data_IF_950849969289
#
_entry.id   IF_950849969289
#
_cell.length_a   1.000
_cell.length_b   1.000
_cell.length_c   1.000
_cell.angle_alpha   90.00
_cell.angle_beta   90.00
_cell.angle_gamma   90.00
#
_symmetry.space_group_name_H-M   'P 1'
#
loop_
_entity.id
_entity.type
_entity.pdbx_description
1 polymer ?
#
# COMPACT_ATOMS: atom_id res chain seq x y z
N UNK A 1 -22.85 -6.65 7.85
CA UNK A 1 -22.97 -6.94 6.16
C UNK A 1 -21.87 -6.75 5.33
N UNK A 2 -21.36 -7.84 4.42
CA UNK A 2 -19.94 -7.43 3.57
C UNK A 2 -19.98 -6.52 3.05
N UNK A 3 -18.66 -6.02 3.12
CA UNK A 3 -18.12 -4.69 2.17
C UNK A 3 -16.90 -5.90 1.03
N UNK A 4 -17.50 -5.77 0.11
CA UNK A 4 -16.23 -6.03 -0.81
C UNK A 4 -15.74 -5.49 -2.19
N UNK A 5 -13.99 -5.17 -2.89
CA UNK A 5 -13.67 -4.54 -3.31
C UNK A 5 -12.95 -5.40 -4.23
N UNK A 6 -12.89 -5.00 -5.88
CA UNK A 6 -11.79 -6.26 -6.68
C UNK A 6 -11.17 -5.01 -7.33
N UNK A 7 -9.62 -5.31 -7.16
CA UNK A 7 -8.81 -5.01 -7.83
C UNK A 7 -8.27 -5.81 -8.68
N UNK A 8 -7.55 -5.08 -9.91
CA UNK A 8 -6.87 -5.86 -10.69
C UNK A 8 -6.01 -5.22 -11.81
N UNK A 9 -4.52 -5.46 -11.63
CA UNK A 9 -3.59 -4.43 -12.33
C UNK A 9 -2.84 -5.78 -13.11
N UNK A 10 -2.03 -4.84 -14.02
CA UNK A 10 -1.03 -5.61 -15.13
C UNK A 10 0.09 -4.70 -15.54
N UNK A 11 1.36 -5.28 -15.69
CA UNK A 11 2.13 -4.59 -16.92
C UNK A 11 1.62 -4.78 -18.74
N UNK A 12 0.94 -3.24 -18.75
CA UNK A 12 0.73 -3.16 -20.44
C UNK A 12 1.12 -2.18 -20.88
N UNK A 13 2.32 -2.13 -21.27
CA UNK A 13 2.74 -0.54 -21.90
C UNK A 13 2.01 -0.79 -23.18
N UNK A 14 1.84 -1.93 -23.91
CA UNK A 14 1.37 -2.10 -25.14
C UNK A 14 1.28 -3.24 -25.77
N UNK A 15 0.27 -4.21 -26.46
CA UNK A 15 -0.87 -5.32 -26.98
C UNK A 15 0.41 -6.36 -27.11
N UNK A 16 1.42 -6.00 -28.03
CA UNK A 16 2.61 -7.12 -28.36
C UNK A 16 3.96 -6.98 -28.64
N UNK A 17 4.83 -7.45 -27.69
CA UNK A 17 6.22 -7.01 -27.97
C UNK A 17 6.91 -8.67 -28.64
N UNK A 18 8.21 -8.38 -29.26
CA UNK A 18 8.71 -9.46 -29.36
C UNK A 18 10.71 -9.20 -28.95
N UNK A 19 11.29 -10.28 -28.09
CA UNK A 19 12.87 -10.47 -27.62
C UNK A 19 13.50 -10.16 -29.29
N UNK A 20 14.36 -9.14 -29.06
CA UNK A 20 15.46 -9.42 -30.45
C UNK A 20 17.19 -9.97 -29.90
N UNK A 21 17.56 -9.19 -28.87
CA UNK A 21 19.13 -9.50 -28.48
C UNK A 21 19.18 -8.68 -27.51
N UNK A 22 19.83 -9.15 -26.06
CA UNK A 22 20.55 -8.28 -24.93
C UNK A 22 19.30 -7.56 -24.30
N UNK A 23 19.11 -6.27 -24.24
CA UNK A 23 18.50 -5.65 -23.40
C UNK A 23 17.22 -5.16 -24.50
N UNK A 24 16.98 -5.28 -25.53
CA UNK A 24 16.79 -4.75 -26.97
C UNK A 24 15.20 -5.17 -27.46
N UNK A 25 13.71 -4.41 -27.31
CA UNK A 25 13.17 -5.08 -27.45
C UNK A 25 12.02 -4.54 -28.76
N UNK A 26 11.02 -5.32 -29.29
CA UNK A 26 10.84 -4.69 -30.51
C UNK A 26 9.01 -4.72 -30.45
N UNK A 27 9.05 -3.34 -30.70
CA UNK A 27 7.20 -3.25 -30.15
C UNK A 27 6.30 -3.67 -31.47
N UNK A 28 5.73 -4.91 -31.79
CA UNK A 28 5.21 -5.40 -32.83
C UNK A 28 3.40 -4.98 -32.94
N UNK A 29 2.57 -5.12 -31.52
CA UNK A 29 1.14 -4.03 -31.98
C UNK A 29 1.78 -2.79 -30.40
N UNK A 30 1.46 -1.96 -30.56
CA UNK A 30 1.34 -1.03 -29.84
C UNK A 30 -0.05 -0.59 -29.91
N UNK A 31 -0.92 -1.27 -30.24
CA UNK A 31 -2.27 -1.18 -29.62
C UNK A 31 -2.20 -1.24 -28.04
N UNK A 32 -3.44 -0.24 -27.05
CA UNK A 32 -3.58 -0.32 -25.83
C UNK A 32 -5.12 0.31 -25.59
N UNK A 33 -5.77 -1.24 -25.60
CA UNK A 33 -7.58 -0.67 -25.16
C UNK A 33 -7.03 -0.91 -23.62
N UNK A 34 -8.28 0.26 -23.19
CA UNK A 34 -8.47 0.28 -21.59
C UNK A 34 -8.66 -0.22 -20.95
N UNK A 35 -7.90 -0.78 -19.94
CA UNK A 35 -8.01 -2.33 -19.14
C UNK A 35 -9.09 -1.79 -18.04
N UNK A 36 -10.25 -0.82 -18.06
CA UNK A 36 -11.62 -1.05 -17.01
C UNK A 36 -12.25 -2.13 -17.36
N UNK A 37 -12.32 -2.87 -17.64
CA UNK A 37 -13.61 -3.85 -18.49
C UNK A 37 -12.74 -5.24 -17.77
N UNK A 38 -13.31 -6.04 -17.39
CA UNK A 38 -13.09 -7.37 -16.93
C UNK A 38 -14.18 -8.07 -16.77
N UNK A 39 -14.51 -9.71 -16.26
CA UNK A 39 -15.03 -10.59 -16.40
C UNK A 39 -14.86 -11.36 -14.99
N UNK A 40 -15.79 -11.41 -14.17
CA UNK A 40 -15.75 -11.94 -12.56
C UNK A 40 -16.75 -13.36 -13.32
N UNK A 41 -16.60 -14.34 -12.42
CA UNK A 41 -17.10 -15.73 -12.07
C UNK A 41 -16.85 -15.95 -10.99
N UNK A 42 -18.26 -16.03 -10.13
CA UNK A 42 -18.28 -16.61 -8.88
C UNK A 42 -18.78 -17.98 -8.21
N UNK A 43 -18.65 -18.00 -7.17
CA UNK A 43 -19.07 -19.67 -6.70
C UNK A 43 -20.26 -20.07 -6.95
N UNK A 44 -21.17 -19.19 -7.08
CA UNK A 44 -22.42 -19.56 -6.56
C UNK A 44 -23.00 -19.74 -8.47
N UNK A 45 -22.33 -19.09 -9.58
CA UNK A 45 -22.70 -18.82 -10.81
C UNK A 45 -21.64 -19.02 -12.10
N UNK A 46 -21.95 -20.45 -12.93
CA UNK A 46 -20.80 -20.91 -14.12
C UNK A 46 -20.60 -19.71 -14.83
N UNK A 47 -21.44 -18.77 -15.72
CA UNK A 47 -21.20 -17.77 -16.45
C UNK A 47 -20.60 -16.57 -15.80
N UNK A 48 -19.32 -15.45 -16.25
CA UNK A 48 -19.28 -14.82 -16.25
C UNK A 48 -20.07 -13.52 -16.24
N UNK A 49 -19.86 -12.40 -15.06
CA UNK A 49 -20.32 -11.11 -14.83
C UNK A 49 -19.72 -10.06 -15.02
N UNK A 50 -20.02 -9.01 -16.28
CA UNK A 50 -19.06 -8.10 -16.34
C UNK A 50 -19.08 -6.94 -15.98
N UNK A 51 -17.28 -6.86 -15.32
CA UNK A 51 -17.42 -5.58 -14.22
C UNK A 51 -17.20 -4.61 -14.78
N UNK A 52 -17.33 -3.62 -14.87
CA UNK A 52 -16.66 -2.28 -15.16
C UNK A 52 -15.89 -1.17 -13.79
N UNK A 53 -14.87 -1.12 -13.76
CA UNK A 53 -14.10 -0.38 -12.81
C UNK A 53 -13.76 0.76 -13.26
N UNK A 54 -13.05 2.17 -12.01
CA UNK A 54 -12.16 2.86 -12.26
C UNK A 54 -10.87 2.52 -12.15
N UNK A 55 -10.28 3.34 -13.13
CA UNK A 55 -8.40 3.53 -13.16
C UNK A 55 -8.28 4.07 -11.72
N UNK A 56 -7.53 3.56 -10.76
CA UNK A 56 -6.90 4.22 -9.65
C UNK A 56 -5.36 4.65 -9.95
N UNK A 57 -4.32 3.90 -10.70
CA UNK A 57 -3.59 4.22 -11.52
C UNK A 57 -2.99 3.91 -12.53
N UNK A 58 -2.22 4.71 -13.75
CA UNK A 58 -2.18 4.31 -14.59
C UNK A 58 -0.63 4.83 -15.24
N UNK A 59 0.40 3.96 -15.87
CA UNK A 59 1.98 4.41 -15.48
C UNK A 59 2.09 4.70 -17.14
N UNK A 60 1.38 4.25 -18.04
CA UNK A 60 1.26 4.47 -19.12
C UNK A 60 1.39 6.10 -19.59
N UNK A 61 1.15 6.83 -19.23
CA UNK A 61 1.51 8.31 -19.56
C UNK A 61 1.71 9.31 -18.52
N UNK A 62 2.91 8.24 -17.71
CA UNK A 62 4.07 9.09 -16.49
C UNK A 62 4.86 9.69 -17.32
N UNK A 63 5.28 11.09 -16.49
CA UNK A 63 6.53 11.43 -17.00
C UNK A 63 7.77 11.03 -16.73
N UNK A 64 7.64 9.64 -15.88
CA UNK A 64 9.02 9.13 -15.20
C UNK A 64 8.84 7.92 -16.46
N UNK A 65 10.23 8.08 -17.24
CA UNK A 65 10.47 7.09 -18.49
C UNK A 65 10.44 5.47 -18.26
N UNK A 66 10.93 5.33 -16.66
CA UNK A 66 11.18 3.85 -16.90
C UNK A 66 9.72 3.16 -16.06
N UNK A 67 8.60 4.28 -15.37
CA UNK A 67 7.50 3.65 -15.57
C UNK A 67 6.76 3.54 -16.73
N UNK A 68 6.62 4.87 -17.19
CA UNK A 68 6.08 5.01 -18.50
C UNK A 68 6.46 3.19 -19.60
N UNK A 69 7.62 3.12 -19.37
CA UNK A 69 8.01 1.94 -20.52
C UNK A 69 7.14 0.43 -19.46
N UNK A 70 7.32 0.55 -18.27
CA UNK A 70 6.44 -0.68 -17.86
C UNK A 70 5.19 -0.46 -17.73
N UNK A 71 4.34 0.68 -17.96
CA UNK A 71 2.82 0.74 -18.50
C UNK A 71 2.24 -0.39 -17.47
N UNK A 72 2.43 0.07 -16.32
CA UNK A 72 1.40 -0.86 -15.14
C UNK A 72 0.50 -0.05 -15.05
N UNK A 73 -1.08 -0.61 -14.49
CA UNK A 73 -2.75 -0.12 -14.24
C UNK A 73 -2.41 -0.56 -13.30
N UNK A 74 -3.63 0.03 -12.33
CA UNK A 74 -4.23 0.11 -11.59
C UNK A 74 -5.57 0.07 -11.73
N UNK A 75 -6.48 -1.25 -11.18
CA UNK A 75 -8.15 -0.50 -11.59
C UNK A 75 -9.24 -1.26 -10.42
N UNK A 76 -10.13 -0.78 -9.99
CA UNK A 76 -10.78 -1.27 -9.09
C UNK A 76 -12.43 -1.31 -9.25
N UNK A 77 -12.99 -2.33 -8.63
CA UNK A 77 -14.64 -1.63 -8.76
C UNK A 77 -14.99 -2.05 -7.22
N UNK A 78 -16.30 -1.78 -6.58
CA UNK A 78 -16.73 -2.03 -5.49
C UNK A 78 -17.95 -3.48 -6.19
N UNK A 79 -17.80 -4.40 -5.77
CA UNK A 79 -18.35 -5.78 -6.18
C UNK A 79 -19.41 -6.09 -5.11
N UNK A 80 -19.50 -5.14 -3.62
CA UNK A 80 -20.02 -4.90 -2.58
C UNK A 80 -21.38 -5.73 -3.18
N UNK A 81 -22.31 -5.26 -4.10
CA UNK A 81 -24.00 -5.78 -4.37
C UNK A 81 -23.71 -7.14 -4.82
N UNK A 82 -22.75 -7.53 -5.43
CA UNK A 82 -22.22 -9.17 -6.47
C UNK A 82 -22.24 -9.99 -5.45
N UNK A 83 -21.45 -9.98 -4.55
CA UNK A 83 -21.27 -10.50 -3.15
C UNK A 83 -21.98 -11.09 -2.47
N UNK A 84 -22.82 -10.07 -1.86
CA UNK A 84 -24.17 -9.84 -1.11
C UNK A 84 -25.26 -10.51 -1.42
N UNK A 85 -25.68 -10.57 -3.02
CA UNK A 85 -26.72 -10.91 -3.51
C UNK A 85 -26.58 -12.73 -3.55
N UNK A 86 -25.01 -13.11 -3.16
CA UNK A 86 -24.89 -14.74 -3.09
C UNK A 86 -25.43 -15.92 -2.00
N UNK A 87 -25.74 -17.15 -2.02
CA UNK A 87 -26.16 -18.08 -1.25
C UNK A 87 -24.62 -18.32 -1.08
N UNK A 88 -23.75 -18.54 -1.21
CA UNK A 88 -22.53 -19.45 -1.37
C UNK A 88 -21.35 -18.50 -1.28
N UNK A 89 -20.82 -17.49 -0.61
CA UNK A 89 -19.39 -16.81 -0.23
C UNK A 89 -17.89 -17.69 -0.63
N UNK A 90 -18.62 -18.57 0.09
CA UNK A 90 -17.14 -19.72 0.11
C UNK A 90 -17.10 -20.41 -1.42
N UNK A 91 -15.41 -20.79 -2.18
CA UNK A 91 -15.79 -21.70 -3.59
C UNK A 91 -14.29 -20.44 -3.78
N UNK A 92 -14.12 -20.97 -5.67
CA UNK A 92 -13.49 -20.43 -6.16
C UNK A 92 -14.20 -19.39 -7.41
N UNK A 93 -13.01 -18.43 -7.27
CA UNK A 93 -13.51 -17.17 -7.93
C UNK A 93 -12.77 -17.03 -8.99
N UNK A 94 -13.03 -16.61 -10.01
CA UNK A 94 -12.30 -16.55 -11.17
C UNK A 94 -12.24 -15.18 -12.10
N UNK A 95 -11.34 -14.49 -12.50
CA UNK A 95 -11.47 -13.11 -12.97
C UNK A 95 -10.64 -13.42 -14.46
N UNK A 96 -11.57 -13.21 -15.43
CA UNK A 96 -11.08 -13.01 -16.89
C UNK A 96 -10.61 -11.34 -17.80
N UNK A 97 -10.12 -11.34 -18.56
CA UNK A 97 -9.67 -10.05 -19.50
C UNK A 97 -8.85 -8.94 -18.48
N UNK A 98 -7.96 -9.79 -17.48
CA UNK A 98 -7.17 -8.71 -17.20
C UNK A 98 -6.15 -8.85 -18.41
N UNK A 99 -6.48 -7.49 -18.99
CA UNK A 99 -5.12 -6.93 -20.08
C UNK A 99 -3.77 -6.79 -19.58
N UNK A 100 -3.01 -7.37 -19.70
CA UNK A 100 -1.64 -7.55 -19.88
C UNK A 100 -0.40 -7.71 -21.11
N UNK A 101 1.05 -7.05 -21.29
CA UNK A 101 0.99 -7.46 -22.39
C UNK A 101 1.34 -8.75 -23.11
N UNK A 102 1.24 -9.45 -24.18
CA UNK A 102 1.90 -10.36 -24.98
C UNK A 102 3.12 -10.44 -25.36
N UNK A 103 4.18 -11.49 -25.21
CA UNK A 103 5.40 -11.02 -25.75
C UNK A 103 6.07 -10.90 -24.60
N UNK A 104 7.34 -10.34 -25.33
CA UNK A 104 8.31 -9.97 -24.27
C UNK A 104 8.17 -8.25 -24.27
N UNK A 105 8.45 -7.80 -22.66
CA UNK A 105 8.42 -6.50 -22.52
C UNK A 105 9.69 -6.41 -21.78
N UNK A 106 10.06 -5.22 -21.63
CA UNK A 106 11.30 -4.58 -20.96
C UNK A 106 10.90 -4.74 -19.36
N UNK A 107 11.87 -5.75 -18.76
CA UNK A 107 11.59 -5.98 -17.11
C UNK A 107 10.84 -7.15 -16.78
N UNK A 108 10.36 -7.59 -17.80
CA UNK A 108 9.18 -8.52 -18.15
C UNK A 108 7.16 -8.18 -17.59
N UNK A 109 6.51 -9.10 -17.51
CA UNK A 109 4.79 -9.07 -17.60
C UNK A 109 4.48 -9.36 -16.06
N UNK A 110 3.41 -9.12 -16.06
CA UNK A 110 2.59 -9.67 -14.74
C UNK A 110 1.38 -9.16 -14.93
N UNK A 111 0.30 -9.86 -14.24
CA UNK A 111 -1.14 -9.38 -14.31
C UNK A 111 -1.97 -10.33 -13.32
N UNK A 112 -3.13 -9.34 -12.75
CA UNK A 112 -4.20 -10.15 -12.42
C UNK A 112 -5.18 -9.46 -11.45
N UNK A 113 -5.94 -9.96 -10.43
CA UNK A 113 -6.98 -9.37 -9.69
C UNK A 113 -6.57 -9.95 -8.31
N UNK A 114 -7.22 -9.17 -7.15
CA UNK A 114 -7.24 -9.31 -6.18
C UNK A 114 -8.81 -9.15 -5.72
N UNK A 115 -9.43 -10.10 -4.79
CA UNK A 115 -10.84 -9.55 -3.96
C UNK A 115 -10.53 -9.52 -2.74
N UNK A 116 -11.02 -8.77 -1.90
CA UNK A 116 -11.15 -8.06 -1.07
C UNK A 116 -12.49 -8.40 -0.27
N UNK A 117 -12.68 -9.17 0.68
CA UNK A 117 -14.11 -9.28 1.35
C UNK A 117 -14.06 -9.06 2.59
N UNK A 118 -15.28 -8.52 3.16
CA UNK A 118 -15.05 -8.34 4.43
C UNK A 118 -16.29 -8.35 5.33
N UNK A 119 -16.56 -8.87 5.60
CA UNK A 119 -17.94 -9.57 6.28
C UNK A 119 -17.43 -9.93 8.32
N UNK A 120 -18.84 -9.96 8.80
CA UNK A 120 -19.39 -10.52 10.07
C UNK A 120 -19.52 -12.17 10.35
N UNK A 121 -18.66 -12.46 11.07
CA UNK A 121 -18.80 -13.97 11.46
C UNK A 121 -18.91 -14.08 12.88
N UNK A 122 -19.75 -14.67 13.49
CA UNK A 122 -20.51 -14.72 15.14
C UNK A 122 -19.49 -15.83 15.92
N UNK A 123 -18.43 -16.27 14.98
CA UNK A 123 -17.69 -18.00 15.68
C UNK A 123 -16.47 -17.42 15.56
N UNK A 124 -16.24 -16.00 15.28
CA UNK A 124 -14.83 -14.80 15.14
C UNK A 124 -15.00 -13.91 16.02
N UNK A 125 -14.02 -13.63 16.51
CA UNK A 125 -13.77 -12.39 17.57
C UNK A 125 -13.66 -11.11 16.68
N UNK A 126 -13.75 -9.85 17.51
CA UNK A 126 -14.04 -9.08 17.17
C UNK A 126 -13.10 -8.22 16.43
N UNK A 127 -12.78 -7.90 15.24
CA UNK A 127 -11.32 -7.17 14.38
C UNK A 127 -11.79 -6.05 14.16
N UNK A 128 -10.67 -4.52 14.51
CA UNK A 128 -10.18 -3.41 13.51
C UNK A 128 -9.62 -3.87 12.43
N UNK A 129 -10.32 -3.58 11.11
CA UNK A 129 -9.74 -3.66 9.95
C UNK A 129 -9.43 -2.72 9.06
N UNK A 130 -8.22 -2.14 9.12
CA UNK A 130 -7.92 -0.75 8.01
C UNK A 130 -7.54 -1.75 6.94
N UNK A 131 -8.14 -0.44 5.97
CA UNK A 131 -7.57 -0.85 4.11
C UNK A 131 -7.04 0.48 3.29
N UNK A 132 -6.01 0.38 3.01
CA UNK A 132 -5.59 1.63 2.19
C UNK A 132 -5.47 0.74 0.37
N UNK A 133 -6.00 1.49 -0.28
CA UNK A 133 -5.92 1.34 -1.78
C UNK A 133 -4.50 1.85 -1.52
N UNK A 134 -3.78 1.98 -2.90
CA UNK A 134 -2.92 2.81 -3.51
C UNK A 134 -2.17 2.31 -4.62
N UNK A 135 -1.09 3.13 -5.21
CA UNK A 135 0.00 2.63 -6.37
C UNK A 135 0.98 3.14 -6.04
N UNK A 136 1.70 2.14 -5.06
CA UNK A 136 3.08 2.82 -4.81
C UNK A 136 3.93 2.33 -5.12
N UNK A 137 4.86 2.56 -5.46
CA UNK A 137 6.08 2.60 -6.88
C UNK A 137 7.56 2.96 -5.71
N UNK A 138 8.37 2.14 -5.72
CA UNK A 138 9.57 2.33 -5.41
C UNK A 138 10.03 2.28 -3.75
N UNK A 139 10.82 3.95 -3.70
CA UNK A 139 10.85 4.00 -2.24
C UNK A 139 10.05 4.97 -1.56
N UNK A 140 9.19 4.76 -1.14
CA UNK A 140 8.00 5.40 -0.57
C UNK A 140 7.13 4.47 0.82
N UNK A 141 7.14 5.91 2.03
CA UNK A 141 6.71 5.33 2.69
C UNK A 141 4.90 5.31 2.83
N UNK A 142 4.13 4.50 3.15
CA UNK A 142 2.53 4.53 3.85
C UNK A 142 2.31 4.51 4.93
N UNK A 143 1.98 4.99 5.66
CA UNK A 143 1.24 5.57 7.14
C UNK A 143 -0.14 4.81 7.22
N UNK A 144 0.06 4.13 8.44
CA UNK A 144 -1.61 3.67 8.83
C UNK A 144 -1.85 4.09 10.62
N UNK A 145 -3.11 4.57 10.61
CA UNK A 145 -3.55 4.93 11.64
C UNK A 145 -4.10 4.07 12.62
N UNK A 146 -3.46 3.04 13.49
CA UNK A 146 -3.89 2.19 13.73
C UNK A 146 -3.27 2.24 15.36
N UNK A 147 -4.26 2.16 16.21
CA UNK A 147 -4.18 2.09 17.71
C UNK A 147 -3.89 0.37 18.13
N UNK A 148 -2.89 0.22 18.27
CA UNK A 148 -2.81 -1.26 18.38
C UNK A 148 -2.44 -1.39 20.16
N UNK A 149 -2.88 -2.45 21.12
CA UNK A 149 -2.23 -2.40 22.48
C UNK A 149 -1.64 -3.75 22.56
N UNK A 150 -0.57 -3.63 23.79
CA UNK A 150 0.13 -4.96 24.17
C UNK A 150 -0.66 -6.13 23.94
N UNK A 151 -0.59 -7.53 23.66
CA UNK A 151 -1.32 -8.43 23.33
C UNK A 151 -2.65 -8.75 22.20
N UNK A 152 -2.80 -7.75 21.53
CA UNK A 152 -3.58 -7.72 20.46
C UNK A 152 -2.80 -8.61 19.35
N UNK A 153 -3.71 -9.45 18.49
CA UNK A 153 -3.28 -10.28 17.35
C UNK A 153 -3.31 -9.06 15.81
N UNK A 154 -2.32 -8.92 15.61
CA UNK A 154 -2.15 -7.35 14.24
C UNK A 154 -1.59 -8.28 13.19
N UNK A 155 -2.20 -8.00 12.36
CA UNK A 155 -2.19 -8.83 11.16
C UNK A 155 -1.98 -7.91 9.62
N UNK A 156 -0.88 -7.73 9.36
CA UNK A 156 -0.50 -6.90 7.78
C UNK A 156 -0.73 -7.94 6.72
N UNK A 157 -1.87 -7.62 5.51
CA UNK A 157 -1.98 -7.93 4.35
C UNK A 157 -1.89 -7.28 3.43
N UNK A 158 -1.24 -7.23 2.70
CA UNK A 158 -1.25 -6.36 0.96
C UNK A 158 -0.63 -7.12 -0.48
N UNK A 159 -1.01 -6.60 -1.31
CA UNK A 159 -1.23 -7.27 -2.75
C UNK A 159 0.16 -6.11 -3.43
N UNK A 160 1.14 -6.59 -4.26
CA UNK A 160 1.53 -5.65 -4.92
C UNK A 160 2.13 -6.93 -6.89
N UNK A 161 2.25 -5.76 -7.48
CA UNK A 161 3.13 -6.44 -8.84
C UNK A 161 4.09 -6.29 -8.62
N UNK A 162 5.03 -7.31 -9.50
CA UNK A 162 6.10 -8.22 -9.53
C UNK A 162 6.71 -8.14 -7.99
N UNK A 163 8.10 -8.56 -7.90
CA UNK A 163 8.88 -9.02 -6.92
C UNK A 163 9.31 -10.53 -7.19
N UNK A 164 10.24 -10.56 -8.13
CA UNK A 164 11.38 -11.71 -8.46
C UNK A 164 11.56 -12.28 -7.32
N UNK A 165 11.21 -13.72 -7.15
CA UNK A 165 12.09 -14.46 -6.28
C UNK A 165 13.76 -15.15 -6.61
N UNK A 166 14.02 -14.49 -5.05
CA UNK A 166 15.55 -14.25 -4.99
C UNK A 166 16.71 -13.03 -6.00
N UNK A 167 15.71 -11.88 -6.29
CA UNK A 167 15.99 -10.68 -6.34
C UNK A 167 16.18 -9.59 -5.08
N UNK A 168 17.51 -9.47 -4.55
CA UNK A 168 17.62 -8.65 -2.90
C UNK A 168 16.92 -7.17 -3.75
N UNK A 169 16.99 -6.85 -2.36
CA UNK A 169 17.14 -5.35 -1.95
C UNK A 169 15.58 -4.67 -1.90
N UNK A 170 14.48 -5.51 -1.81
CA UNK A 170 12.78 -5.02 -1.76
C UNK A 170 13.10 -5.68 -0.24
N UNK A 171 12.81 -4.41 0.12
CA UNK A 171 12.21 -4.55 1.59
C UNK A 171 11.29 -3.62 1.42
N UNK A 172 9.83 -4.31 2.87
CA UNK A 172 8.87 -3.37 3.84
C UNK A 172 9.47 -2.92 5.21
N UNK A 173 9.70 -1.72 5.69
CA UNK A 173 10.03 -1.49 6.87
C UNK A 173 8.98 -1.07 7.89
N UNK A 174 8.31 -1.63 8.68
CA UNK A 174 7.71 -1.05 9.89
C UNK A 174 8.46 -0.37 10.64
N UNK A 175 8.04 0.91 11.14
CA UNK A 175 8.19 2.08 11.98
C UNK A 175 7.33 2.23 12.89
N UNK A 176 7.38 2.38 14.10
CA UNK A 176 6.24 2.68 15.43
C UNK A 176 6.93 4.42 15.91
N UNK A 177 6.24 4.94 15.28
CA UNK A 177 6.83 6.38 15.57
C UNK A 177 7.00 6.89 16.80
N UNK A 178 5.82 6.41 17.30
CA UNK A 178 5.90 6.59 19.38
C UNK A 178 6.92 6.50 20.60
N UNK A 179 7.36 5.24 19.73
CA UNK A 179 8.32 4.54 20.15
C UNK A 179 10.08 4.50 19.63
N UNK A 180 9.18 5.45 18.57
CA UNK A 180 10.87 5.50 17.64
C UNK A 180 11.70 3.99 17.43
N UNK A 181 11.03 2.77 17.26
CA UNK A 181 10.97 1.50 16.51
C UNK A 181 10.93 1.54 15.29
N UNK A 182 11.98 0.67 14.98
CA UNK A 182 11.95 0.10 13.08
C UNK A 182 12.41 -0.99 12.93
N UNK A 183 11.61 -1.86 12.32
CA UNK A 183 12.19 -3.53 11.95
C UNK A 183 11.88 -3.53 10.31
N UNK A 184 12.59 -4.83 9.79
CA UNK A 184 12.04 -5.01 8.61
C UNK A 184 10.88 -5.72 8.61
N UNK A 185 9.62 -6.13 7.80
CA UNK A 185 9.18 -6.92 7.95
C UNK A 185 9.56 -8.15 7.17
N UNK A 186 9.80 -9.83 7.91
CA UNK A 186 10.14 -11.07 7.18
C UNK A 186 9.12 -11.91 8.17
N UNK A 187 9.21 -12.92 7.07
CA UNK A 187 8.72 -14.46 7.84
C UNK A 187 9.77 -15.58 7.33
N UNK A 188 9.76 -16.44 7.70
CA UNK A 188 10.70 -17.84 7.02
C UNK A 188 10.85 -17.75 5.31
N UNK A 189 9.34 -17.25 4.80
CA UNK A 189 8.95 -17.54 3.32
C UNK A 189 9.37 -16.28 2.76
N UNK A 190 9.59 -15.11 3.49
CA UNK A 190 9.62 -13.44 3.09
C UNK A 190 11.14 -13.20 3.54
N UNK A 191 11.77 -13.19 2.87
CA UNK A 191 13.55 -12.67 3.54
C UNK A 191 13.34 -11.32 3.98
N UNK A 192 13.99 -10.60 5.03
CA UNK A 192 13.83 -9.06 5.36
C UNK A 192 14.59 -8.25 4.07
N UNK A 193 15.61 -8.76 2.99
CA UNK A 193 15.71 -8.15 1.81
C UNK A 193 15.55 -8.81 0.30
N UNK A 194 14.29 -9.57 0.29
CA UNK A 194 13.69 -10.20 -0.65
C UNK A 194 11.91 -10.39 -0.20
N UNK A 195 11.46 -9.06 0.35
CA UNK A 195 10.20 -9.22 0.86
C UNK A 195 8.93 -9.32 -0.31
N UNK A 196 9.20 -8.93 -1.09
CA UNK A 196 8.26 -8.69 -2.19
C UNK A 196 8.77 -9.84 -3.35
N UNK A 197 8.52 -11.21 -2.94
CA UNK A 197 9.19 -12.38 -3.71
C UNK A 197 8.17 -13.30 -4.96
N UNK A 198 7.26 -12.47 -4.85
CA UNK A 198 5.64 -13.41 -5.91
C UNK A 198 5.51 -14.76 -5.42
N UNK A 199 5.57 -14.96 -3.92
CA UNK A 199 4.72 -16.09 -3.45
C UNK A 199 3.41 -15.58 -2.57
N UNK A 200 2.73 -16.36 -2.51
CA UNK A 200 1.29 -16.51 -1.68
C UNK A 200 1.60 -16.88 -0.76
N UNK A 201 1.35 -16.13 0.56
CA UNK A 201 1.29 -16.87 1.66
C UNK A 201 -0.34 -16.97 2.34
N UNK A 202 -0.78 -17.66 3.40
CA UNK A 202 -1.44 -17.44 4.72
C UNK A 202 -1.01 -18.06 6.14
N UNK A 203 -0.90 -17.38 6.93
CA UNK A 203 -0.49 -17.47 8.44
C UNK A 203 1.10 -17.68 7.96
N UNK A 204 2.33 -16.80 7.29
CA UNK A 204 3.20 -17.02 7.19
C UNK A 204 3.40 -18.62 6.61
N UNK A 205 3.02 -19.03 5.92
CA UNK A 205 2.87 -20.80 5.26
C UNK A 205 2.54 -20.78 3.62
N UNK A 206 3.17 -21.43 3.09
CA UNK A 206 2.77 -21.56 1.42
C UNK A 206 1.74 -22.15 1.21
N UNK A 207 1.05 -21.14 0.36
CA UNK A 207 -0.93 -21.95 -0.14
C UNK A 207 -0.32 -23.15 -0.84
N UNK A 208 -0.50 -24.43 -0.57
CA UNK A 208 -0.70 -25.87 -1.74
C UNK A 208 -1.54 -26.05 -2.29
N UNK A 209 -2.95 -25.44 -1.78
CA UNK A 209 -4.05 -26.13 -2.51
C UNK A 209 -4.59 -25.46 -3.41
N UNK A 210 -3.44 -24.27 -4.34
CA UNK A 210 -4.19 -23.84 -5.74
C UNK A 210 -4.27 -24.46 -6.70
N UNK A 211 -4.78 -23.90 -7.48
CA UNK A 211 -4.85 -24.55 -9.08
C UNK A 211 -4.43 -23.31 -10.08
N UNK A 212 -3.29 -23.78 -10.30
CA UNK A 212 -1.53 -24.13 -10.62
C UNK A 212 -1.79 -24.12 -9.20
N UNK A 213 -0.97 -25.35 -8.59
CA UNK A 213 -0.03 -25.20 -7.46
C UNK A 213 1.44 -24.48 -7.26
N UNK A 214 1.59 -23.74 -7.87
CA UNK A 214 2.95 -22.88 -8.47
C UNK A 214 3.51 -22.27 -7.31
N UNK A 215 5.34 -22.28 -6.70
CA UNK A 215 5.37 -21.57 -5.47
C UNK A 215 5.88 -20.49 -6.45
N UNK A 216 5.93 -20.80 -6.98
CA UNK A 216 6.18 -18.85 -8.19
C UNK A 216 5.52 -18.73 -8.90
N UNK A 217 4.28 -17.80 -8.35
CA UNK A 217 2.94 -17.45 -9.20
C UNK A 217 3.27 -17.18 -10.61
N UNK A 218 4.26 -17.20 -11.42
CA UNK A 218 5.04 -16.77 -12.65
C UNK A 218 4.61 -15.13 -12.80
N UNK A 219 4.97 -14.52 -11.52
CA UNK A 219 5.57 -13.18 -11.23
C UNK A 219 3.69 -12.31 -10.62
N UNK A 220 2.77 -13.90 -10.94
CA UNK A 220 1.10 -13.28 -10.19
C UNK A 220 1.11 -12.81 -9.01
N UNK A 221 1.32 -11.79 -8.47
CA UNK A 221 1.11 -11.12 -6.96
C UNK A 221 1.61 -12.15 -6.08
N UNK A 222 2.81 -11.34 -5.41
CA UNK A 222 2.74 -11.06 -3.25
C UNK A 222 1.29 -10.86 -3.17
N UNK A 223 0.49 -11.83 -2.98
CA UNK A 223 -0.47 -11.77 -1.36
C UNK A 223 0.62 -11.97 -0.42
N UNK A 224 0.69 -10.84 0.67
CA UNK A 224 1.20 -10.97 1.71
C UNK A 224 0.08 -11.14 3.28
N UNK A 225 0.07 -12.18 4.30
CA UNK A 225 -0.42 -12.17 5.31
C UNK A 225 1.09 -12.26 6.05
N UNK A 226 0.63 -11.16 7.22
CA UNK A 226 1.95 -10.80 8.02
C UNK A 226 1.51 -11.11 9.20
N UNK A 227 1.67 -11.71 10.59
CA UNK A 227 1.62 -11.91 12.04
C UNK A 227 2.67 -11.00 12.22
N UNK A 228 2.49 -9.50 12.89
CA UNK A 228 3.22 -9.13 13.88
C UNK A 228 3.10 -9.09 15.08
N UNK A 229 2.19 -9.72 15.83
CA UNK A 229 1.88 -10.13 16.97
C UNK A 229 3.11 -10.20 17.91
N UNK A 230 4.35 -10.62 17.81
CA UNK A 230 5.34 -11.05 18.06
C UNK A 230 6.43 -9.70 18.36
N UNK A 231 6.51 -9.15 16.83
CA UNK A 231 7.43 -7.85 17.23
C UNK A 231 6.86 -6.61 17.74
N UNK A 232 5.54 -6.45 17.76
CA UNK A 232 4.70 -5.56 18.48
C UNK A 232 5.03 -5.92 20.04
N UNK A 233 5.88 -5.52 20.93
CA UNK A 233 6.06 -5.75 21.99
C UNK A 233 5.87 -4.32 23.04
N UNK A 234 5.35 -3.22 22.31
CA UNK A 234 5.31 -1.69 22.49
C UNK A 234 4.28 -1.25 23.05
N UNK A 235 4.12 -1.54 24.50
CA UNK A 235 2.58 -0.56 24.91
C UNK A 235 2.49 0.46 24.03
N UNK A 236 1.08 0.48 23.95
CA UNK A 236 0.16 1.65 23.31
C UNK A 236 0.66 1.72 21.79
N UNK A 237 0.60 0.92 20.84
CA UNK A 237 1.14 1.88 19.21
C UNK A 237 -0.26 2.57 19.14
N UNK A 238 -0.06 3.84 18.82
CA UNK A 238 -0.90 4.45 18.66
C UNK A 238 -1.13 4.52 17.39
N UNK A 239 -0.31 4.51 15.89
CA UNK A 239 0.94 4.08 14.85
C UNK A 239 1.45 2.93 14.44
N UNK A 240 1.71 3.48 13.10
CA UNK A 240 2.15 2.25 12.33
C UNK A 240 2.45 3.19 10.93
N UNK A 241 3.82 2.92 10.48
CA UNK A 241 4.00 3.24 9.05
C UNK A 241 4.86 2.09 8.35
N UNK A 242 4.58 1.85 7.10
CA UNK A 242 5.31 0.78 6.30
C UNK A 242 6.17 1.40 5.44
N UNK A 243 7.41 1.62 5.32
CA UNK A 243 7.96 2.05 4.40
C UNK A 243 8.86 1.12 3.49
N UNK A 244 8.43 1.53 1.91
CA UNK A 244 7.88 0.38 1.25
C UNK A 244 9.56 0.84 0.26
N UNK A 245 10.61 -0.26 0.37
CA UNK A 245 11.47 0.08 -0.49
C UNK A 245 11.97 -0.59 -1.56
N UNK A 246 11.36 -0.81 -2.58
CA UNK A 246 11.68 -0.97 -3.95
C UNK A 246 12.91 -0.68 -4.70
N UNK A 247 13.96 -1.42 -5.30
CA UNK A 247 15.37 -0.78 -5.86
C UNK A 247 15.27 -2.20 -6.88
N UNK A 248 15.12 -3.03 -6.76
CA UNK A 248 15.73 -3.86 -8.16
C UNK A 248 14.16 -4.65 -8.80
N UNK A 249 13.14 -5.10 -8.20
CA UNK A 249 12.59 -5.37 -8.77
C UNK A 249 11.46 -4.26 -9.68
N UNK A 250 11.23 -3.70 -8.78
CA UNK A 250 10.49 -2.11 -8.92
C UNK A 250 8.89 -2.27 -8.55
N UNK A 251 8.90 -2.50 -7.55
CA UNK A 251 7.11 -3.49 -6.99
C UNK A 251 6.04 -2.41 -7.15
N UNK A 252 5.07 -2.61 -7.36
CA UNK A 252 4.32 -1.48 -7.32
C UNK A 252 2.96 -2.26 -6.39
N UNK A 253 3.19 -1.96 -4.99
CA UNK A 253 2.01 -2.10 -4.35
C UNK A 253 1.04 -1.30 -4.28
N UNK A 254 0.01 -2.50 -4.53
CA UNK A 254 -1.51 -1.69 -4.92
C UNK A 254 -2.39 -1.84 -3.45
N UNK A 255 -2.58 -2.58 -2.87
CA UNK A 255 -3.28 -2.92 -1.67
C UNK A 255 -3.06 -2.90 -0.38
N UNK A 256 -2.88 -2.75 0.86
CA UNK A 256 -2.62 -2.72 1.89
C UNK A 256 -3.88 -2.84 3.22
N UNK A 257 -3.60 -3.85 4.34
CA UNK A 257 -4.65 -3.46 5.02
C UNK A 257 -3.88 -3.94 6.87
N UNK A 258 -4.28 -3.09 7.87
CA UNK A 258 -3.97 -3.63 8.93
C UNK A 258 -5.39 -3.93 9.73
N UNK A 259 -5.22 -5.27 10.04
CA UNK A 259 -6.11 -5.78 11.14
C UNK A 259 -6.01 -6.53 12.50
N UNK A 260 -6.28 -5.72 12.97
CA UNK A 260 -6.28 -6.18 15.06
C UNK A 260 -7.29 -6.85 15.29
N UNK A 261 -7.19 -7.56 16.04
CA UNK A 261 -7.95 -8.26 16.87
C UNK A 261 -7.84 -7.76 18.37
N UNK A 262 -9.14 -7.01 18.60
CA UNK A 262 -9.06 -6.74 19.98
C UNK A 262 -10.15 -7.68 20.80
N UNK A 263 -8.99 -7.81 21.97
CA UNK A 263 -9.36 -8.42 22.98
C UNK A 263 -10.72 -7.97 24.20
N UNK A 264 -11.38 -8.73 23.72
CA UNK A 264 -12.96 -8.28 24.80
C UNK A 264 -12.60 -7.77 26.12
N UNK A 265 -12.90 -6.65 26.67
CA UNK A 265 -13.54 -6.87 27.18
C UNK A 265 -14.82 -6.92 27.54
N UNK A 266 -15.12 -8.02 27.92
CA UNK A 266 -16.32 -8.41 28.63
C UNK A 266 -16.88 -7.48 29.49
N UNK A 267 -17.37 -6.23 29.38
CA UNK A 267 -18.31 -5.40 30.39
C UNK A 267 -19.89 -5.76 30.26
N UNK A 268 -20.01 -6.85 31.07
CA UNK A 268 -21.59 -7.11 31.72
C UNK A 268 -22.71 -5.98 31.23
N UNK A 269 -23.99 -6.11 30.80
CA UNK A 269 -24.59 -5.12 31.20
C UNK A 269 -25.14 -4.39 31.05
N UNK A 270 -25.75 -3.25 30.00
CA UNK A 270 -26.94 -2.51 29.75
C UNK A 270 -25.99 -1.52 28.67
N UNK A 271 -26.25 -1.66 27.64
CA UNK A 271 -25.99 -0.39 26.80
C UNK A 271 -24.86 0.02 26.13
N UNK A 272 -24.75 -0.65 24.83
CA UNK A 272 -24.60 -0.27 23.49
C UNK A 272 -24.64 -1.68 22.65
N UNK A 273 -25.69 -1.66 21.92
CA UNK A 273 -25.90 -2.00 20.72
C UNK A 273 -25.07 -1.23 19.50
N UNK A 274 -24.06 -1.57 19.21
CA UNK A 274 -23.78 -1.06 17.96
C UNK A 274 -22.19 -1.75 17.99
N UNK A 275 -21.79 -2.64 17.60
CA UNK A 275 -20.75 -3.13 16.97
C UNK A 275 -20.29 -2.58 15.88
N UNK A 276 -19.96 -1.59 15.57
CA UNK A 276 -19.74 -0.92 14.81
C UNK A 276 -18.21 -1.38 14.11
N UNK A 277 -18.16 -2.10 12.79
CA UNK A 277 -16.48 -2.57 12.19
C UNK A 277 -16.57 -1.26 11.44
N UNK A 278 -15.40 -0.48 12.07
CA UNK A 278 -14.95 1.45 11.36
C UNK A 278 -14.32 0.81 9.63
N UNK A 279 -14.48 0.86 9.05
CA UNK A 279 -13.89 0.54 7.81
C UNK A 279 -13.31 2.11 7.39
N UNK A 280 -12.06 2.17 7.32
CA UNK A 280 -11.53 3.89 6.86
C UNK A 280 -10.90 3.44 5.46
N UNK A 281 -11.69 3.73 4.45
CA UNK A 281 -11.01 3.89 3.21
C UNK A 281 -10.07 5.07 3.01
N UNK A 282 -8.92 4.94 2.86
CA UNK A 282 -7.68 6.26 2.54
C UNK A 282 -7.75 5.95 0.76
N UNK A 283 -7.57 7.22 0.19
CA UNK A 283 -6.91 7.38 -0.66
C UNK A 283 -5.96 7.57 -1.05
N UNK A 284 -4.43 7.21 -1.04
CA UNK A 284 -3.30 8.13 -1.30
C UNK A 284 -3.58 9.17 -2.63
N UNK A 285 -3.82 10.07 -2.75
CA UNK A 285 -3.95 11.25 -3.71
C UNK A 285 -2.26 11.44 -3.92
N UNK A 286 -2.14 10.77 -4.84
CA UNK A 286 -1.05 11.13 -6.03
C UNK A 286 -0.97 12.45 -6.78
N UNK A 287 -1.14 13.51 -5.70
CA UNK A 287 -1.07 14.83 -5.96
C UNK A 287 0.52 14.94 -6.10
N UNK A 288 0.66 15.57 -6.96
CA UNK A 288 2.20 16.37 -7.55
C UNK A 288 2.70 17.17 -6.10
N UNK A 289 1.15 17.12 -5.41
CA UNK A 289 1.53 18.61 -4.51
C UNK A 289 2.49 17.93 -2.98
N UNK A 290 3.55 18.43 -2.49
CA UNK A 290 3.61 18.07 -1.38
C UNK A 290 3.64 18.93 -0.23
N UNK A 291 3.20 18.34 0.72
CA UNK A 291 2.98 19.16 1.71
C UNK A 291 3.86 19.23 2.74
N UNK A 292 4.83 20.55 3.31
CA UNK A 292 5.71 20.71 4.41
C UNK A 292 5.41 21.47 5.63
N UNK A 293 5.43 20.58 6.80
CA UNK A 293 5.18 21.51 8.13
C UNK A 293 6.72 21.98 8.32
N UNK A 294 5.96 23.35 8.37
CA UNK A 294 6.93 24.84 8.38
C UNK A 294 6.95 24.95 9.65
N UNK A 295 8.34 25.28 10.61
CA UNK A 295 8.53 25.39 11.80
C UNK A 295 8.94 27.35 11.98
N UNK A 296 9.60 27.18 10.82
CA UNK A 296 10.40 28.92 10.70
C UNK A 296 10.53 29.62 9.35
N UNK A 297 10.48 30.72 9.35
CA UNK A 297 10.40 31.35 7.85
C UNK A 297 11.55 32.51 8.30
N UNK A 298 12.70 32.68 7.23
CA UNK A 298 13.68 33.55 7.68
C UNK A 298 14.27 34.34 6.18
N UNK A 299 14.43 35.77 6.47
CA UNK A 299 14.59 36.44 5.22
C UNK A 299 16.33 35.97 5.39
N UNK A 300 16.86 35.86 6.04
CA UNK A 300 18.57 35.60 5.77
C UNK A 300 18.63 33.94 6.44
N UNK A 301 19.26 33.45 5.51
CA UNK A 301 20.18 32.57 5.37
C UNK A 301 21.08 32.22 6.83
N UNK A 302 21.46 32.78 7.52
CA UNK A 302 22.79 32.95 8.36
C UNK A 302 21.37 32.31 9.40
N UNK A 303 20.19 33.20 9.70
CA UNK A 303 19.53 33.18 10.78
C UNK A 303 18.56 31.21 10.19
N UNK A 304 18.42 31.20 9.21
CA UNK A 304 18.06 30.23 9.14
C UNK A 304 18.46 28.68 9.46
N UNK A 305 19.77 29.02 9.16
CA UNK A 305 20.63 27.63 9.47
C UNK A 305 21.30 27.76 11.12
N UNK A 306 20.95 28.66 12.01
CA UNK A 306 20.85 29.03 13.35
C UNK A 306 19.82 28.00 13.63
N UNK A 307 19.08 28.54 12.82
CA UNK A 307 17.25 27.95 13.83
C UNK A 307 17.17 26.52 13.41
N UNK A 308 17.75 25.74 12.11
CA UNK A 308 17.92 24.90 12.12
C UNK A 308 19.43 23.92 12.90
N UNK A 309 19.89 24.61 13.35
CA UNK A 309 21.18 23.97 14.14
C UNK A 309 20.32 23.88 16.04
N UNK A 310 19.75 24.70 16.03
CA UNK A 310 19.41 24.91 17.61
C UNK A 310 17.81 23.91 17.50
N UNK A 311 16.77 23.54 16.46
CA UNK A 311 15.97 22.10 16.26
C UNK A 311 16.72 20.69 16.40
N UNK A 312 18.12 20.53 15.85
CA UNK A 312 18.82 19.82 16.26
C UNK A 312 19.39 19.15 17.42
N UNK A 313 19.68 20.57 18.40
CA UNK A 313 19.96 20.88 19.64
C UNK A 313 19.12 19.94 20.70
N UNK A 314 17.77 19.97 20.09
CA UNK A 314 16.79 19.73 20.91
C UNK A 314 15.70 18.07 20.51
N UNK A 315 16.87 17.54 19.55
CA UNK A 315 16.31 16.00 18.54
C UNK A 315 15.47 16.26 17.84
N UNK A 316 15.04 17.58 16.95
CA UNK A 316 14.56 17.78 15.90
C UNK A 316 15.20 17.85 15.23
N UNK A 317 15.05 16.85 14.12
CA UNK A 317 15.49 16.91 12.17
C UNK A 317 15.05 17.96 11.42
N UNK A 318 15.23 19.13 11.13
CA UNK A 318 14.95 20.00 10.12
C UNK A 318 15.63 20.57 9.38
N UNK A 319 15.07 21.01 7.92
CA UNK A 319 15.70 21.20 6.83
C UNK A 319 15.45 22.85 6.55
N UNK A 320 16.26 22.92 5.46
CA UNK A 320 15.81 24.66 4.98
C UNK A 320 15.72 24.44 3.22
N UNK A 321 14.93 25.65 2.46
CA UNK A 321 15.25 25.67 1.40
C UNK A 321 14.63 27.17 1.11
N UNK A 322 14.63 27.44 0.05
CA UNK A 322 14.42 28.88 -0.32
C UNK A 322 13.51 29.27 -1.15
N UNK A 323 12.65 30.30 -1.01
CA UNK A 323 11.57 30.52 -2.07
C UNK A 323 12.48 32.05 -2.94
N UNK A 324 12.76 31.20 -3.75
CA UNK A 324 13.49 32.15 -4.83
C UNK A 324 12.17 33.46 -5.16
N UNK A 325 11.49 33.23 -5.21
CA UNK A 325 10.27 34.50 -6.00
C UNK A 325 10.17 35.56 -4.31
N UNK A 326 9.99 35.15 -3.49
CA UNK A 326 10.12 36.08 -2.10
C UNK A 326 11.47 36.30 -1.55
N UNK A 327 12.39 35.47 -1.40
CA UNK A 327 14.08 35.46 -1.41
C UNK A 327 13.23 35.31 0.46
N UNK A 328 12.81 34.05 0.83
CA UNK A 328 12.49 33.33 1.84
C UNK A 328 13.11 32.12 2.14
N UNK A 329 13.48 31.76 3.34
CA UNK A 329 13.74 30.45 3.52
C UNK A 329 12.98 30.19 4.55
N UNK A 330 12.24 28.98 4.50
CA UNK A 330 11.19 28.01 5.06
C UNK A 330 12.50 26.89 5.60
N UNK A 331 11.76 26.64 6.67
CA UNK A 331 12.03 25.86 7.27
C UNK A 331 11.35 24.64 7.89
N UNK A 332 11.48 23.51 7.75
CA UNK A 332 10.55 22.15 7.71
C UNK A 332 11.18 20.62 8.42
N UNK A 333 10.17 20.33 9.22
CA UNK A 333 10.82 19.10 9.93
C UNK A 333 10.35 17.89 8.77
N UNK A 334 9.43 17.95 7.99
CA UNK A 334 9.25 16.55 7.47
C UNK A 334 8.23 16.90 6.78
N UNK A 335 7.99 15.99 4.84
CA UNK A 335 7.34 16.42 3.96
C UNK A 335 6.41 15.27 4.04
N UNK A 336 5.40 15.12 3.70
CA UNK A 336 4.30 14.37 3.17
C UNK A 336 3.50 14.46 2.21
N UNK A 337 3.05 13.18 1.59
CA UNK A 337 2.57 13.02 0.63
C UNK A 337 0.88 13.37 0.68
N UNK A 338 0.25 13.76 1.45
CA UNK A 338 -0.70 14.15 1.86
C UNK A 338 -1.12 15.04 2.83
N UNK A 339 -2.62 16.06 3.04
CA UNK A 339 -2.68 17.29 3.51
C UNK A 339 -2.81 16.37 5.40
N UNK A 340 -3.50 15.20 5.46
CA UNK A 340 -4.27 14.13 6.65
C UNK A 340 -2.59 13.75 7.39
N UNK A 341 -1.60 13.18 6.54
CA UNK A 341 -0.02 13.18 7.05
C UNK A 341 0.44 14.53 7.99
N UNK A 342 0.26 15.54 6.74
CA UNK A 342 1.03 17.11 7.47
C UNK A 342 0.52 17.42 8.48
N UNK A 343 -0.59 16.83 8.56
CA UNK A 343 -1.89 17.41 10.43
C UNK A 343 -1.07 16.90 11.11
N UNK A 344 -1.35 15.20 11.20
CA UNK A 344 -0.59 14.69 12.07
C UNK A 344 0.57 14.94 12.55
N UNK A 345 1.34 14.97 11.69
CA UNK A 345 3.01 15.64 11.68
C UNK A 345 3.27 16.93 12.66
N UNK A 346 2.06 17.64 12.63
CA UNK A 346 2.18 18.93 13.10
C UNK A 346 1.76 19.09 14.45
N UNK A 347 0.65 17.89 14.64
CA UNK A 347 -0.11 17.63 16.10
C UNK A 347 0.50 17.17 16.75
N UNK A 348 1.85 16.19 16.61
CA UNK A 348 2.77 15.60 17.63
C UNK A 348 3.74 16.70 17.72
N UNK A 349 4.01 17.43 17.38
CA UNK A 349 5.21 18.38 17.21
C UNK A 349 4.52 19.39 18.06
N UNK A 350 3.51 20.08 18.06
CA UNK A 350 2.86 20.48 18.73
C UNK A 350 2.36 19.94 20.27
N UNK A 351 2.27 18.98 20.13
CA UNK A 351 2.13 18.27 21.49
C UNK A 351 3.05 18.33 22.37
N UNK A 352 4.42 17.64 21.65
CA UNK A 352 5.26 16.95 22.38
C UNK A 352 6.33 18.09 22.24
N UNK A 353 6.45 19.12 21.44
CA UNK A 353 7.62 20.32 21.53
C UNK A 353 7.13 21.37 22.17
N UNK A 354 6.07 21.57 22.07
CA UNK A 354 5.33 23.44 21.87
C UNK A 354 5.53 24.13 20.95
N UNK A 355 6.19 23.61 19.19
CA UNK A 355 6.58 24.09 18.66
C UNK A 355 5.62 25.22 17.81
N UNK A 356 5.54 26.19 17.41
CA UNK A 356 4.40 26.69 16.54
C UNK A 356 4.71 26.13 15.11
N UNK A 357 3.80 25.36 14.38
CA UNK A 357 3.97 26.14 13.08
C UNK A 357 2.83 24.94 12.15
N UNK A 358 3.16 25.45 10.76
CA UNK A 358 1.59 25.28 9.87
C UNK A 358 2.41 24.07 8.73
N UNK A 359 1.28 24.04 7.94
CA UNK A 359 0.98 23.03 6.23
C UNK A 359 1.84 24.57 5.64
N UNK A 360 2.47 24.24 4.69
CA UNK A 360 2.76 24.73 3.29
C UNK A 360 2.61 23.59 2.37
N UNK A 361 1.77 23.81 0.82
CA UNK A 361 1.78 23.12 -0.12
C UNK A 361 2.71 23.40 -1.14
N UNK A 362 3.78 22.20 -1.46
CA UNK A 362 4.63 22.97 -3.26
C UNK A 362 3.87 22.20 -4.13
#
# INVERSE_FOLDING_TARGET
>A
MPNAGLYWSAIYPYTLGEHKSGNKFKILDKERLSPENILLKIPSKDEYIPIQGSILADTYNSKNELLKEKGGYLAYSDVTQIIKSQKQLSGTYFVANVLAANGEVYGGTCGGWVLVVVFENEAHSVKKIITQDGFVYGSTSISYDFSGKENEDIRVLGAALEGDRNIANDKMIAHLPQNNISFPLKTDIRKENDFFNSTITKNNQHIEERAPNSLNTFRIRPFYDIDLSKEIIAKDVGFITFKVISVADKTFQFFNAVCVELTETKTTENGLTNNNITIEQSLPQNTNQLFYNIVGVFKNKHYAINFVNDLAKEKIIAKYWLDEQNNLYYIYTQQSQSEQEAQRERNILNEQKKIKNWIRIK
#
